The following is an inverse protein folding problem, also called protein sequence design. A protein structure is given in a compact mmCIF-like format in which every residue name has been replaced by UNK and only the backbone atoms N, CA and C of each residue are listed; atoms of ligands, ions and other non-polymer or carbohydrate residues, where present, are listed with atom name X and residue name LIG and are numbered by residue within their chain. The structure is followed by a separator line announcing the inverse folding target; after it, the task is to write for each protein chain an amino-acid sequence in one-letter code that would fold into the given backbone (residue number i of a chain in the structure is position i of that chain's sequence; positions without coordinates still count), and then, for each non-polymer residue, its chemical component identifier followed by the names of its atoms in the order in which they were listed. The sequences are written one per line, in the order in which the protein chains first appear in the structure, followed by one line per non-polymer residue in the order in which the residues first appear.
data_IF_072389621573
#
_entry.id   IF_072389621573
#
_cell.length_a   1.000
_cell.length_b   1.000
_cell.length_c   1.000
_cell.angle_alpha   90.00
_cell.angle_beta   90.00
_cell.angle_gamma   90.00
#
_symmetry.space_group_name_H-M   'P 1'
#
loop_
_entity.id
_entity.type
_entity.pdbx_description
1 polymer ?
#
# COMPACT_ATOMS: atom_id res chain seq x y z
N UNK A 1 -11.78 7.58 -0.82
CA UNK A 1 -12.69 5.83 -0.70
C UNK A 1 -11.34 5.05 -0.13
N UNK A 2 -10.63 4.48 -0.69
CA UNK A 2 -9.25 3.51 0.04
C UNK A 2 -8.60 3.94 0.92
N UNK A 3 -8.50 5.47 0.96
CA UNK A 3 -7.94 5.31 2.46
C UNK A 3 -8.64 5.65 3.48
N UNK A 4 -10.23 6.17 3.36
CA UNK A 4 -11.35 6.01 4.33
C UNK A 4 -10.89 4.71 4.88
N UNK A 5 -11.46 3.87 3.86
CA UNK A 5 -11.20 2.00 4.63
C UNK A 5 -10.27 1.43 4.92
N UNK A 6 -9.28 1.59 4.61
CA UNK A 6 -7.75 1.43 5.24
C UNK A 6 -8.05 2.03 6.62
N UNK A 7 -7.88 2.78 7.08
CA UNK A 7 -8.22 3.89 8.57
C UNK A 7 -9.46 3.01 9.22
N UNK A 8 -10.59 3.04 8.23
CA UNK A 8 -12.10 2.03 9.20
C UNK A 8 -11.64 0.52 9.41
N UNK A 9 -10.55 0.09 8.82
CA UNK A 9 -10.47 -1.20 8.68
C UNK A 9 -9.13 -1.50 9.88
N UNK A 10 -8.13 -0.67 9.96
CA UNK A 10 -7.22 -0.99 10.89
C UNK A 10 -7.86 -0.64 12.67
N UNK A 11 -8.80 0.53 12.32
CA UNK A 11 -9.31 0.93 13.63
C UNK A 11 -10.37 -0.19 14.28
N UNK A 12 -10.12 -1.67 13.54
CA UNK A 12 -10.78 -2.55 14.48
C UNK A 12 -9.69 -3.46 15.00
N UNK A 13 -10.27 -3.79 16.06
CA UNK A 13 -9.49 -5.30 17.01
C UNK A 13 -9.04 -6.28 15.83
N UNK A 14 -9.99 -6.44 15.07
CA UNK A 14 -9.55 -7.66 13.68
C UNK A 14 -8.34 -7.45 13.00
N UNK A 15 -8.29 -6.35 12.88
CA UNK A 15 -6.75 -5.96 12.22
C UNK A 15 -5.07 -6.52 12.79
N UNK A 16 -5.24 -7.27 12.28
CA UNK A 16 -3.23 -8.08 12.39
C UNK A 16 -2.51 -7.64 11.71
N UNK A 17 -1.06 -7.10 12.00
CA UNK A 17 0.06 -6.80 11.52
C UNK A 17 0.50 -7.39 10.08
N UNK A 18 -0.25 -8.78 10.12
CA UNK A 18 -0.04 -9.33 8.73
C UNK A 18 -0.97 -8.85 7.50
N UNK A 19 -1.31 -8.04 7.74
CA UNK A 19 -2.58 -7.34 6.55
C UNK A 19 -1.96 -5.85 6.46
N UNK A 20 -0.94 -5.10 7.14
CA UNK A 20 -0.56 -3.93 7.12
C UNK A 20 0.17 -4.06 5.40
N UNK A 21 0.56 -4.60 5.19
CA UNK A 21 1.63 -4.67 4.06
C UNK A 21 0.57 -5.26 2.64
N UNK A 22 -0.41 -6.37 2.50
CA UNK A 22 -1.45 -6.48 1.72
C UNK A 22 -2.44 -5.00 1.44
N UNK A 23 -2.38 -4.20 2.44
CA UNK A 23 -3.30 -3.10 2.34
C UNK A 23 -2.43 -1.69 1.68
N UNK A 24 -1.32 -1.78 1.89
CA UNK A 24 -0.12 -0.97 1.52
C UNK A 24 -0.04 -1.23 0.24
N UNK A 25 0.01 -2.37 -0.44
CA UNK A 25 0.19 -2.47 -1.85
C UNK A 25 -1.13 -2.39 -2.29
N UNK A 26 -2.48 -2.83 -1.87
CA UNK A 26 -3.50 -1.97 -2.19
C UNK A 26 -3.86 -0.29 -2.45
N UNK A 27 -3.21 0.58 -1.91
CA UNK A 27 -2.61 1.96 -1.57
C UNK A 27 -1.53 1.82 -2.39
N UNK A 28 -0.79 1.45 -2.72
CA UNK A 28 0.52 1.83 -3.83
C UNK A 28 -0.42 1.21 -5.24
N UNK A 29 -1.09 0.63 -5.72
CA UNK A 29 -1.40 0.02 -7.08
C UNK A 29 -2.62 1.28 -6.94
N UNK A 30 -3.45 1.77 -6.18
CA UNK A 30 -4.43 2.65 -6.33
C UNK A 30 -3.87 4.55 -6.74
N UNK A 31 -2.75 4.38 -5.98
CA UNK A 31 -2.01 5.83 -6.20
C UNK A 31 -0.90 6.19 -7.26
N UNK A 32 -0.16 4.37 -8.03
CA UNK A 32 0.20 4.35 -9.38
C UNK A 32 -1.15 4.50 -10.57
N UNK A 33 -2.20 3.83 -10.35
CA UNK A 33 -2.90 4.28 -11.06
C UNK A 33 -3.82 5.12 -11.45
N UNK A 34 -3.47 6.08 -10.16
CA UNK A 34 -4.18 7.32 -10.51
C UNK A 34 -3.35 8.01 -11.06
N UNK A 35 -1.53 7.97 -10.96
CA UNK A 35 -0.74 8.98 -11.63
C UNK A 35 -0.68 8.68 -13.20
N UNK A 36 -1.17 6.96 -13.45
CA UNK A 36 -0.71 6.83 -14.88
C UNK A 36 -2.05 6.92 -15.85
N UNK A 37 -3.20 6.96 -15.58
CA UNK A 37 -4.27 7.38 -15.66
C UNK A 37 -4.57 8.83 -16.03
N UNK A 38 -3.31 9.65 -15.08
CA UNK A 38 -3.06 11.09 -15.84
C UNK A 38 -1.89 11.52 -17.21
N UNK A 39 -1.38 10.32 -17.36
CA UNK A 39 -0.34 10.39 -18.59
C UNK A 39 -0.56 10.00 -19.88
N UNK A 40 -1.70 9.15 -19.86
CA UNK A 40 -2.50 8.48 -21.54
C UNK A 40 -3.50 9.17 -22.01
N UNK A 41 -3.63 10.34 -21.13
CA UNK A 41 -4.39 11.31 -22.14
C UNK A 41 -6.44 10.93 -22.06
N UNK A 42 -6.72 9.84 -21.54
CA UNK A 42 -8.02 9.78 -21.19
C UNK A 42 -8.67 10.23 -20.78
N UNK A 43 -8.44 10.86 -19.21
CA UNK A 43 -9.17 11.48 -18.34
C UNK A 43 -8.35 12.87 -18.08
N UNK A 44 -9.59 13.82 -17.36
CA UNK A 44 -9.69 15.05 -16.98
C UNK A 44 -7.95 15.31 -15.86
N UNK A 45 -6.79 15.67 -16.73
CA UNK A 45 -5.66 16.23 -16.01
C UNK A 45 -6.03 16.84 -14.88
N UNK A 46 -5.26 15.87 -13.64
CA UNK A 46 -5.50 16.91 -12.19
C UNK A 46 -5.22 17.97 -12.31
N UNK A 47 -4.98 19.21 -11.36
CA UNK A 47 -4.55 20.46 -11.24
C UNK A 47 -3.17 19.73 -10.64
N UNK A 48 -2.29 20.67 -10.83
CA UNK A 48 -0.63 20.51 -10.08
C UNK A 48 -1.13 20.50 -8.61
N UNK A 49 -1.68 20.90 -8.13
CA UNK A 49 -1.72 20.69 -6.47
C UNK A 49 -2.06 19.49 -6.15
N UNK A 50 -2.89 18.84 -6.45
CA UNK A 50 -3.43 17.25 -6.76
C UNK A 50 -2.13 16.12 -6.94
N UNK A 51 -1.64 16.70 -8.08
CA UNK A 51 -0.23 16.25 -8.87
C UNK A 51 1.16 15.94 -7.59
N UNK A 52 1.04 16.87 -6.93
CA UNK A 52 2.33 17.14 -5.68
C UNK A 52 1.64 16.22 -4.95
N UNK A 53 -0.10 16.16 -4.70
CA UNK A 53 -0.05 15.60 -3.00
C UNK A 53 -0.29 14.17 -2.94
N UNK A 54 -0.64 13.97 -4.57
CA UNK A 54 -0.26 12.11 -4.96
C UNK A 54 1.27 11.75 -4.82
N UNK A 55 2.08 12.11 -5.44
CA UNK A 55 3.27 11.77 -5.63
C UNK A 55 4.06 12.14 -3.94
N UNK A 56 3.56 12.85 -2.95
CA UNK A 56 3.96 13.14 -1.89
C UNK A 56 3.31 11.69 -0.70
N UNK A 57 2.37 11.44 -1.15
CA UNK A 57 1.20 10.16 -0.82
C UNK A 57 2.35 8.83 -1.09
N UNK A 58 2.86 9.33 -2.01
CA UNK A 58 3.52 7.86 -2.82
C UNK A 58 5.37 7.40 -2.03
N UNK A 59 5.33 8.85 -1.72
CA UNK A 59 6.81 9.13 -1.65
C UNK A 59 6.66 8.34 0.35
N UNK A 60 5.22 8.70 0.68
CA UNK A 60 5.63 8.64 2.32
C UNK A 60 5.08 7.39 2.05
N UNK A 61 3.99 6.47 1.95
CA UNK A 61 3.77 4.99 1.57
C UNK A 61 5.17 4.24 1.15
N UNK A 62 6.20 4.37 0.43
CA UNK A 62 7.29 3.91 0.06
C UNK A 62 8.75 4.04 1.33
N UNK A 63 8.12 5.24 2.33
CA UNK A 63 8.68 5.63 3.63
C UNK A 63 8.53 4.09 4.44
N UNK A 64 7.43 4.03 4.88
CA UNK A 64 6.39 2.74 5.38
C UNK A 64 6.94 1.19 4.75
N UNK A 65 7.36 1.43 3.61
CA UNK A 65 7.01 0.22 2.92
C UNK A 65 8.66 -0.43 3.18
N UNK A 66 9.40 0.29 3.20
CA UNK A 66 11.05 0.41 3.95
C UNK A 66 10.69 -0.18 5.35
N UNK A 67 10.53 0.67 6.04
CA UNK A 67 10.42 0.57 7.57
C UNK A 67 9.23 -0.74 8.00
N UNK A 68 8.61 -1.10 7.38
CA UNK A 68 7.84 -2.85 7.30
C UNK A 68 8.46 -4.14 6.81
N UNK A 69 9.40 -3.71 6.41
CA UNK A 69 10.00 -4.72 5.29
C UNK A 69 11.51 -4.87 5.94
N UNK A 70 12.00 -3.80 6.78
CA UNK A 70 13.12 -4.25 7.51
C UNK A 70 12.52 -4.95 8.96
N UNK A 71 11.57 -4.46 9.58
CA UNK A 71 10.92 -5.16 10.73
C UNK A 71 10.78 -6.65 10.62
N UNK A 72 11.44 -7.34 11.19
CA UNK A 72 11.67 -8.43 11.64
C UNK A 72 9.96 -9.07 11.83
N UNK A 73 9.60 -8.00 12.83
CA UNK A 73 7.79 -8.58 13.74
C UNK A 73 7.25 -8.48 12.44
N UNK A 74 7.45 -7.92 10.99
CA UNK A 74 5.90 -8.00 9.76
C UNK A 74 6.36 -9.19 9.30
N UNK A 75 7.44 -9.54 9.06
CA UNK A 75 7.90 -11.01 8.33
C UNK A 75 7.10 -12.16 9.08
N UNK A 76 7.47 -11.90 10.20
CA UNK A 76 7.13 -13.38 11.03
C UNK A 76 5.43 -13.18 10.89
N UNK A 77 5.34 -12.34 11.04
CA UNK A 77 3.40 -11.90 11.04
C UNK A 77 2.93 -12.55 9.85
N UNK A 78 3.61 -12.01 8.56
CA UNK A 78 3.44 -12.68 7.41
C UNK A 78 3.33 -14.45 7.02
N UNK A 79 4.75 -14.43 7.89
CA UNK A 79 4.61 -15.66 7.31
C UNK A 79 3.70 -17.05 8.49
N UNK A 80 3.25 -16.50 9.70
CA UNK A 80 2.25 -17.26 10.21
C UNK A 80 1.01 -16.85 9.59
N UNK A 81 1.00 -15.73 8.84
CA UNK A 81 -0.31 -15.49 8.45
C UNK A 81 -1.26 -16.97 7.71
N UNK A 82 -2.03 -17.36 7.94
CA UNK A 82 -2.68 -18.68 7.27
C UNK A 82 -3.39 -18.50 5.84
N UNK A 83 -3.48 -17.00 5.25
CA UNK A 83 -3.82 -16.71 3.71
C UNK A 83 -2.54 -15.97 3.13
N UNK A 84 -1.07 -15.67 3.91
CA UNK A 84 -0.07 -15.07 3.31
C UNK A 84 1.12 -16.08 3.01
N UNK A 85 1.18 -17.70 2.27
CA UNK A 85 2.26 -18.49 2.32
C UNK A 85 3.29 -17.73 1.78
N UNK A 86 4.37 -18.41 1.92
CA UNK A 86 5.99 -18.39 1.61
C UNK A 86 5.88 -18.08 -0.22
N UNK A 87 4.95 -18.28 -0.61
CA UNK A 87 4.47 -17.55 -2.27
C UNK A 87 4.56 -15.83 -2.44
N UNK A 88 3.89 -15.46 -1.31
CA UNK A 88 3.31 -13.96 -1.48
C UNK A 88 4.82 -13.41 -0.90
N UNK A 89 5.45 -13.74 -0.09
CA UNK A 89 7.25 -13.70 0.18
C UNK A 89 7.99 -13.87 -1.07
N UNK A 90 7.86 -14.76 -1.92
CA UNK A 90 8.58 -15.12 -3.17
C UNK A 90 8.39 -14.39 -4.37
N UNK A 91 6.85 -14.05 -4.28
CA UNK A 91 6.27 -13.59 -5.46
C UNK A 91 6.78 -11.86 -5.45
N UNK A 92 7.22 -11.55 -4.27
CA UNK A 92 7.34 -9.97 -3.43
C UNK A 92 8.98 -9.24 -4.06
N UNK A 93 9.67 -10.47 -4.11
CA UNK A 93 11.21 -10.57 -4.04
C UNK A 93 11.72 -10.39 -2.54
N UNK A 94 10.81 -10.81 -1.70
CA UNK A 94 11.09 -11.04 -0.35
C UNK A 94 12.30 -12.40 0.23
#
# INVERSE_FOLDING_TARGET
KSFKDATLFFSRDSATLATVIPAMDKIDSMLATAVLKQASGQTKTFSTPIKTALLSAKKTLNRYYASAYYTRVYRIALILHPRYKLEYLTDNDW
#
